data_IF_078184563917
#
_entry.id   IF_078184563917
#
_cell.length_a   1.000
_cell.length_b   1.000
_cell.length_c   1.000
_cell.angle_alpha   90.00
_cell.angle_beta   90.00
_cell.angle_gamma   90.00
#
_symmetry.space_group_name_H-M   'P 1'
#
loop_
_entity.id
_entity.type
_entity.pdbx_description
1 polymer ?
#
# COMPACT_ATOMS: atom_id res chain seq x y z
N UNK A 1 -45.70 -16.39 0.21
CA UNK A 1 -45.29 -15.42 0.69
C UNK A 1 -43.30 -16.29 0.27
N UNK A 2 -42.84 -15.39 -0.31
CA UNK A 2 -41.71 -16.00 -0.87
C UNK A 2 -40.43 -15.74 -0.21
N UNK A 3 -39.76 -17.28 -0.05
CA UNK A 3 -39.15 -17.57 1.35
C UNK A 3 -37.57 -17.21 0.61
N UNK A 4 -36.94 -16.21 0.85
CA UNK A 4 -35.74 -15.67 -0.10
C UNK A 4 -34.84 -16.97 0.89
N UNK A 5 -34.27 -17.45 0.45
CA UNK A 5 -32.87 -18.21 0.66
C UNK A 5 -31.73 -17.55 0.50
N UNK A 6 -31.44 -17.11 2.26
CA UNK A 6 -30.14 -16.14 2.22
C UNK A 6 -28.97 -17.08 2.35
N UNK A 7 -28.69 -17.21 0.93
CA UNK A 7 -26.61 -18.04 0.77
C UNK A 7 -26.24 -17.00 1.34
N UNK A 8 -25.18 -17.17 2.60
CA UNK A 8 -24.04 -16.69 3.33
C UNK A 8 -23.00 -18.00 2.87
N UNK A 9 -22.08 -17.49 2.37
CA UNK A 9 -20.79 -18.34 2.05
C UNK A 9 -19.60 -18.08 3.37
N UNK A 10 -19.52 -18.88 4.16
CA UNK A 10 -18.02 -19.23 4.90
C UNK A 10 -17.44 -20.06 4.80
N UNK A 11 -16.17 -19.57 4.16
CA UNK A 11 -15.09 -19.96 4.28
C UNK A 11 -14.49 -21.29 3.36
N UNK A 12 -15.66 -21.66 2.43
CA UNK A 12 -15.78 -22.41 1.60
C UNK A 12 -16.96 -23.76 1.91
N UNK A 13 -17.50 -23.14 2.84
CA UNK A 13 -19.14 -24.00 3.40
C UNK A 13 -19.83 -23.06 2.95
N UNK A 14 -21.11 -23.88 1.99
CA UNK A 14 -22.09 -23.17 1.97
C UNK A 14 -23.38 -23.68 2.62
N UNK A 15 -23.69 -22.61 4.03
CA UNK A 15 -24.89 -22.71 4.41
C UNK A 15 -26.15 -22.40 3.88
N UNK A 16 -26.97 -23.28 3.53
CA UNK A 16 -28.04 -22.89 2.95
C UNK A 16 -29.18 -23.42 3.83
N UNK A 17 -29.48 -22.13 4.69
CA UNK A 17 -30.57 -22.14 5.56
C UNK A 17 -31.75 -20.84 5.30
N UNK A 18 -33.34 -21.13 5.27
CA UNK A 18 -33.95 -20.23 5.06
C UNK A 18 -33.73 -19.24 6.32
N UNK A 19 -34.24 -18.00 6.37
CA UNK A 19 -34.00 -17.12 7.83
C UNK A 19 -34.61 -17.64 8.89
N UNK A 20 -36.19 -18.40 8.71
CA UNK A 20 -36.70 -19.76 9.40
C UNK A 20 -35.81 -20.45 10.65
N UNK A 21 -35.13 -21.49 9.42
CA UNK A 21 -34.30 -22.36 10.19
C UNK A 21 -33.20 -21.75 11.57
N UNK A 22 -32.55 -20.66 10.86
CA UNK A 22 -31.67 -20.11 12.12
C UNK A 22 -32.49 -18.79 13.38
N UNK A 23 -33.46 -18.46 12.63
CA UNK A 23 -34.42 -18.31 13.86
C UNK A 23 -34.68 -19.09 15.34
N UNK A 24 -35.48 -20.62 14.40
CA UNK A 24 -35.42 -21.73 15.60
C UNK A 24 -34.25 -22.16 16.26
N UNK A 25 -32.80 -21.70 16.18
CA UNK A 25 -32.04 -22.04 16.71
C UNK A 25 -31.75 -21.08 17.61
N UNK A 26 -32.12 -20.34 17.58
CA UNK A 26 -32.23 -19.17 18.80
C UNK A 26 -30.77 -18.07 18.32
N UNK A 27 -30.06 -18.24 16.90
CA UNK A 27 -29.16 -17.64 16.56
C UNK A 27 -29.23 -16.28 16.03
N UNK A 28 -29.43 -15.34 16.29
CA UNK A 28 -30.09 -13.96 16.17
C UNK A 28 -29.67 -13.86 14.53
N UNK A 29 -30.28 -13.52 13.67
CA UNK A 29 -29.91 -12.85 12.55
C UNK A 29 -28.94 -11.57 12.53
N UNK A 30 -29.35 -10.79 13.19
CA UNK A 30 -28.19 -9.44 13.54
C UNK A 30 -26.72 -9.97 13.99
N UNK A 31 -26.40 -11.19 15.02
CA UNK A 31 -25.24 -11.86 15.04
C UNK A 31 -24.87 -11.82 13.73
N UNK A 32 -25.03 -12.69 12.88
CA UNK A 32 -24.39 -13.10 11.77
C UNK A 32 -23.71 -12.24 11.15
N UNK A 33 -25.13 -11.02 10.40
CA UNK A 33 -24.66 -10.23 9.90
C UNK A 33 -23.65 -9.58 10.46
N UNK A 34 -23.34 -8.99 11.95
CA UNK A 34 -22.64 -8.27 12.33
C UNK A 34 -20.63 -9.02 11.95
N UNK A 35 -21.16 -10.31 12.38
CA UNK A 35 -19.87 -11.41 11.94
C UNK A 35 -19.24 -11.00 11.16
N UNK A 36 -20.16 -11.65 9.54
CA UNK A 36 -20.16 -11.24 8.25
C UNK A 36 -19.48 -10.10 8.15
N UNK A 37 -19.57 -9.11 8.39
CA UNK A 37 -19.52 -7.35 7.85
C UNK A 37 -17.87 -7.50 8.99
N UNK A 38 -18.00 -7.54 10.33
CA UNK A 38 -16.81 -7.74 11.04
C UNK A 38 -15.10 -8.82 9.70
N UNK A 39 -15.98 -9.43 9.78
CA UNK A 39 -15.02 -10.80 8.61
C UNK A 39 -14.67 -10.04 7.37
N UNK A 40 -15.30 -9.49 6.87
CA UNK A 40 -15.50 -8.46 5.14
C UNK A 40 -14.37 -7.44 5.89
N UNK A 41 -14.45 -6.63 7.01
CA UNK A 41 -13.75 -5.60 7.39
C UNK A 41 -12.14 -5.75 7.12
N UNK A 42 -12.14 -6.91 8.26
CA UNK A 42 -10.71 -7.75 8.38
C UNK A 42 -9.88 -7.78 6.73
N UNK A 43 -10.73 -8.74 6.26
CA UNK A 43 -10.26 -8.74 4.74
C UNK A 43 -9.87 -7.80 3.76
N UNK A 44 -10.66 -6.73 3.92
CA UNK A 44 -10.47 -5.56 3.09
C UNK A 44 -9.50 -5.06 4.03
N UNK A 45 -8.94 -4.72 4.89
CA UNK A 45 -7.62 -4.13 5.80
C UNK A 45 -6.39 -4.87 5.42
N UNK A 46 -6.46 -6.35 5.32
CA UNK A 46 -5.64 -6.52 5.12
C UNK A 46 -5.43 -6.99 3.70
N UNK A 47 -5.70 -6.88 2.50
CA UNK A 47 -5.89 -6.42 0.56
C UNK A 47 -5.47 -5.08 0.82
N UNK A 48 -5.67 -4.03 1.79
CA UNK A 48 -5.85 -2.46 1.56
C UNK A 48 -3.39 -2.33 2.05
N UNK A 49 -3.46 -3.50 2.56
CA UNK A 49 -1.90 -3.92 3.26
C UNK A 49 -1.12 -4.30 2.05
N UNK A 50 -1.27 -5.25 1.59
CA UNK A 50 -0.91 -5.79 0.80
C UNK A 50 -0.86 -5.32 -0.78
N UNK A 51 -1.99 -4.88 -1.40
CA UNK A 51 -1.75 -3.70 -2.27
C UNK A 51 -0.34 -2.31 -2.19
N UNK A 52 -0.49 -1.60 -0.71
CA UNK A 52 0.33 -0.80 -0.50
C UNK A 52 1.28 -1.37 -0.06
N UNK A 53 2.13 -2.65 -0.04
CA UNK A 53 2.91 -3.12 0.07
C UNK A 53 3.61 -3.46 -1.48
N UNK A 54 3.01 -3.65 -2.13
CA UNK A 54 3.10 -4.37 -3.82
C UNK A 54 3.44 -2.94 -4.29
N UNK A 55 2.94 -1.95 -4.16
CA UNK A 55 2.85 -0.31 -4.75
C UNK A 55 4.75 0.31 -4.12
N UNK A 56 4.41 0.29 -2.94
CA UNK A 56 5.98 0.15 -2.58
C UNK A 56 7.01 -0.30 -3.33
N UNK A 57 6.86 -2.11 -3.36
CA UNK A 57 8.02 -2.82 -4.28
C UNK A 57 8.04 -2.25 -5.46
N UNK A 58 6.87 -2.12 -6.51
CA UNK A 58 7.18 -1.48 -7.78
C UNK A 58 7.31 -0.22 -8.15
N UNK A 59 7.60 0.48 -7.20
CA UNK A 59 8.06 1.75 -7.06
C UNK A 59 9.50 1.72 -6.60
N UNK A 60 10.26 0.74 -6.13
CA UNK A 60 11.40 0.48 -5.86
C UNK A 60 11.91 -0.54 -6.66
N UNK A 61 11.26 -0.29 -7.89
CA UNK A 61 11.62 -0.65 -9.11
C UNK A 61 13.23 -1.51 -9.29
N UNK A 62 12.22 -2.84 -8.47
CA UNK A 62 12.69 -4.29 -8.26
C UNK A 62 14.02 -4.27 -7.66
N UNK A 63 14.15 -3.06 -6.54
CA UNK A 63 15.65 -3.30 -6.08
C UNK A 63 15.18 -4.18 -4.37
N UNK A 64 16.95 -4.42 -4.27
CA UNK A 64 17.18 -5.65 -3.69
C UNK A 64 16.74 -4.98 -1.94
N UNK A 65 16.73 -6.01 -1.14
CA UNK A 65 16.99 -5.14 0.23
C UNK A 65 18.02 -4.59 0.60
N UNK A 66 19.08 -5.34 0.21
CA UNK A 66 20.63 -4.76 0.07
C UNK A 66 21.16 -3.33 -0.52
N UNK A 67 20.16 -3.04 -1.82
CA UNK A 67 20.19 -2.04 -2.35
C UNK A 67 19.66 -0.82 -1.35
N UNK A 68 18.72 -1.25 -1.17
CA UNK A 68 17.55 0.29 -0.43
C UNK A 68 18.46 0.17 0.93
N UNK A 69 19.11 -0.97 1.56
CA UNK A 69 20.04 -0.60 2.94
C UNK A 69 20.79 0.64 2.55
N UNK A 70 21.49 0.80 1.33
CA UNK A 70 22.46 1.65 1.36
C UNK A 70 22.04 3.27 0.72
N UNK A 71 20.80 3.04 0.58
CA UNK A 71 20.31 4.47 -0.15
C UNK A 71 20.28 5.39 0.69
N UNK A 72 20.16 5.22 2.26
CA UNK A 72 20.73 6.39 3.49
C UNK A 72 21.93 7.00 2.87
N UNK A 73 23.09 6.15 3.04
CA UNK A 73 24.41 6.47 3.20
C UNK A 73 24.72 6.88 1.65
N UNK A 74 23.86 6.89 0.72
CA UNK A 74 24.23 7.56 -0.60
C UNK A 74 23.63 8.88 -1.01
N UNK A 75 22.57 9.14 -0.25
CA UNK A 75 22.08 10.22 0.13
C UNK A 75 22.34 11.12 0.99
N UNK A 76 23.61 10.34 1.93
CA UNK A 76 23.79 11.93 3.03
C UNK A 76 25.10 12.13 2.17
N UNK A 77 25.89 10.95 1.77
CA UNK A 77 27.13 11.47 0.73
C UNK A 77 26.96 12.40 -0.75
N UNK A 78 25.66 12.22 -1.13
CA UNK A 78 25.07 13.49 -1.94
C UNK A 78 24.71 15.17 -1.61
N UNK A 79 23.96 14.89 -0.23
CA UNK A 79 23.62 15.88 0.48
C UNK A 79 25.46 16.74 0.90
N UNK A 80 25.92 16.13 1.68
CA UNK A 80 27.51 16.44 1.96
C UNK A 80 28.05 16.82 0.57
N UNK A 81 28.19 16.54 -0.28
CA UNK A 81 28.70 16.87 -1.66
C UNK A 81 28.04 18.03 -2.11
N UNK A 82 26.96 18.03 -2.15
CA UNK A 82 26.12 19.35 -2.58
C UNK A 82 26.60 20.86 -1.36
N UNK A 83 26.62 20.33 -0.30
CA UNK A 83 26.97 20.95 0.35
C UNK A 83 28.29 21.75 0.18
N UNK A 84 29.38 20.85 -0.01
CA UNK A 84 30.91 21.50 0.25
C UNK A 84 31.05 21.17 1.86
N UNK A 85 30.75 19.67 2.11
CA UNK A 85 30.98 19.00 3.74
C UNK A 85 31.28 17.85 3.44
N UNK A 86 31.45 17.20 1.96
CA UNK A 86 31.66 15.84 2.01
C UNK A 86 32.91 15.62 2.61
N UNK A 87 33.27 14.08 3.59
CA UNK A 87 34.68 13.51 3.91
C UNK A 87 35.38 13.26 3.01
N UNK A 88 36.79 13.00 2.94
CA UNK A 88 37.27 12.36 1.84
C UNK A 88 36.81 10.68 2.02
N UNK A 89 36.41 10.04 2.48
CA UNK A 89 35.38 8.56 2.47
C UNK A 89 34.21 8.86 1.59
N UNK A 90 33.38 10.02 1.41
CA UNK A 90 32.39 10.28 0.66
C UNK A 90 32.28 10.57 -0.28
N UNK A 91 33.97 10.90 -0.92
CA UNK A 91 34.73 11.42 -2.06
C UNK A 91 34.88 10.15 -2.94
N UNK A 92 35.15 9.50 -2.39
CA UNK A 92 35.85 8.02 -2.49
C UNK A 92 35.23 7.28 -2.77
N UNK A 93 33.64 7.24 -2.04
CA UNK A 93 32.65 6.17 -2.31
C UNK A 93 31.58 6.77 -3.48
N UNK A 94 31.62 8.36 -3.60
CA UNK A 94 30.75 8.52 -4.46
C UNK A 94 31.85 8.53 -6.23
N UNK A 95 33.12 8.38 -5.89
CA UNK A 95 33.98 8.40 -7.01
C UNK A 95 33.49 6.74 -7.71
N UNK A 96 33.69 5.86 -6.66
CA UNK A 96 33.59 4.58 -6.88
C UNK A 96 32.07 4.04 -7.57
N UNK A 97 31.93 5.17 -7.11
CA UNK A 97 29.82 4.28 -7.56
C UNK A 97 29.69 5.03 -9.59
N UNK A 98 30.62 6.08 -9.86
CA UNK A 98 30.12 6.87 -10.97
C UNK A 98 30.10 6.00 -11.73
N UNK A 99 29.05 5.74 -12.96
CA UNK A 99 28.95 5.09 -14.40
C UNK A 99 30.00 5.70 -15.29
N UNK A 100 30.18 5.24 -16.57
CA UNK A 100 30.90 5.66 -17.53
C UNK A 100 29.98 6.93 -18.17
N UNK A 101 31.06 8.20 -17.81
CA UNK A 101 30.61 9.88 -18.79
C UNK A 101 29.74 10.06 -17.34
N UNK A 102 29.82 10.15 -16.18
CA UNK A 102 29.12 10.58 -14.99
C UNK A 102 29.95 10.99 -14.23
N UNK A 103 29.56 12.35 -14.20
CA UNK A 103 30.50 12.78 -12.86
C UNK A 103 29.71 13.00 -11.54
N UNK A 104 30.47 13.60 -10.72
CA UNK A 104 30.14 13.63 -9.08
C UNK A 104 28.76 14.77 -8.77
N UNK A 105 28.58 15.44 -9.58
CA UNK A 105 27.83 16.62 -9.61
C UNK A 105 26.55 15.95 -10.16
N UNK A 106 26.70 15.06 -11.26
CA UNK A 106 25.42 14.40 -11.81
C UNK A 106 24.95 13.60 -11.50
N UNK A 107 25.53 13.00 -10.45
CA UNK A 107 25.34 11.12 -9.34
C UNK A 107 24.31 11.59 -8.57
N UNK A 108 24.72 13.08 -7.99
CA UNK A 108 24.33 13.36 -6.62
C UNK A 108 23.28 14.02 -7.08
N UNK A 109 23.15 15.16 -7.99
CA UNK A 109 21.44 15.18 -8.38
C UNK A 109 20.73 14.35 -9.17
N UNK A 110 20.77 13.14 -9.29
CA UNK A 110 20.78 12.06 -9.29
C UNK A 110 20.01 11.30 -8.11
N UNK A 111 20.65 11.24 -7.43
CA UNK A 111 20.53 10.40 -5.99
C UNK A 111 19.60 11.03 -5.08
N UNK A 112 19.09 12.63 -4.88
CA UNK A 112 18.82 13.51 -4.18
C UNK A 112 17.53 13.53 -5.38
N UNK A 113 17.37 13.44 -6.36
CA UNK A 113 16.06 13.55 -7.72
C UNK A 113 15.09 12.65 -7.30
N UNK A 114 15.59 11.72 -7.18
CA UNK A 114 15.34 9.98 -6.87
C UNK A 114 14.84 9.55 -5.49
N UNK A 115 15.64 10.09 -4.70
CA UNK A 115 14.85 9.98 -3.46
C UNK A 115 13.79 11.28 -3.12
N UNK A 116 13.44 12.19 -3.27
CA UNK A 116 12.07 12.82 -3.13
C UNK A 116 11.29 12.73 -3.98
N UNK A 117 11.30 12.21 -5.00
CA UNK A 117 10.08 11.14 -6.04
C UNK A 117 9.94 10.14 -5.22
N UNK A 118 10.82 9.25 -4.15
CA UNK A 118 10.29 8.13 -3.47
C UNK A 118 9.80 8.90 -2.33
N UNK A 119 10.48 9.92 -1.88
CA UNK A 119 9.50 10.80 -0.67
C UNK A 119 8.11 10.89 -0.99
N UNK A 120 8.00 11.30 -1.77
CA UNK A 120 6.78 12.35 -2.37
C UNK A 120 5.64 11.26 -2.48
N UNK A 121 6.05 9.44 -3.42
CA UNK A 121 5.38 8.27 -3.58
C UNK A 121 4.95 7.76 -2.26
N UNK A 122 5.98 7.94 -1.16
CA UNK A 122 5.75 7.36 0.09
C UNK A 122 4.76 7.79 0.79
N UNK A 123 4.71 8.94 0.21
CA UNK A 123 3.68 9.98 1.18
C UNK A 123 2.45 9.59 0.53
N UNK A 124 2.32 9.65 -0.58
CA UNK A 124 1.20 9.30 -1.16
C UNK A 124 0.37 8.42 -1.40
N UNK A 125 1.09 6.87 -1.43
CA UNK A 125 1.00 5.76 -0.91
C UNK A 125 0.73 5.60 0.50
N UNK A 126 1.10 5.87 1.14
CA UNK A 126 0.56 6.45 2.51
C UNK A 126 -0.94 6.76 3.19
N UNK A 127 -0.75 7.80 2.38
CA UNK A 127 -2.15 8.76 2.56
C UNK A 127 -3.58 7.67 1.74
N UNK A 128 -2.97 6.96 0.69
CA UNK A 128 -3.96 6.44 0.06
C UNK A 128 -4.57 5.33 1.29
N UNK A 129 -3.69 4.57 1.55
CA UNK A 129 -3.60 3.67 2.47
C UNK A 129 -4.51 3.95 3.56
N UNK A 130 -4.35 5.17 4.57
CA UNK A 130 -4.92 5.81 5.86
C UNK A 130 -6.17 5.89 5.02
N UNK A 131 -6.65 6.40 3.83
CA UNK A 131 -8.13 7.01 3.73
C UNK A 131 -8.87 5.69 3.61
N UNK A 132 -8.01 4.59 2.94
CA UNK A 132 -9.09 3.60 2.63
C UNK A 132 -9.38 2.48 3.89
N UNK A 133 -8.11 2.40 4.86
CA UNK A 133 -8.77 1.86 5.93
C UNK A 133 -9.54 2.46 6.89
N UNK A 134 -9.40 3.88 6.92
CA UNK A 134 -10.35 4.76 7.91
C UNK A 134 -11.81 4.94 7.30
N UNK A 135 -12.16 4.38 6.03
CA UNK A 135 -13.47 4.11 5.11
C UNK A 135 -13.63 2.94 5.57
N UNK A 136 -12.85 1.80 5.61
CA UNK A 136 -13.49 0.35 5.71
C UNK A 136 -13.97 0.02 7.41
N UNK A 137 -13.30 0.88 8.22
CA UNK A 137 -13.12 0.81 9.89
C UNK A 137 -14.87 1.51 9.76
N UNK A 138 -15.14 2.30 9.03
CA UNK A 138 -16.52 3.20 9.42
C UNK A 138 -17.36 2.67 8.62
N UNK A 139 -17.27 1.71 7.75
CA UNK A 139 -18.32 1.37 6.55
C UNK A 139 -19.12 0.25 7.36
N UNK A 140 -20.49 0.86 6.77
CA UNK A 140 -22.05 0.61 7.82
C UNK A 140 -22.80 -0.81 6.82
N UNK A 141 -21.96 -1.30 6.06
CA UNK A 141 -21.64 -2.87 4.95
C UNK A 141 -20.96 -3.13 3.95
N UNK A 142 -21.18 -4.46 3.46
CA UNK A 142 -20.04 -4.89 2.24
C UNK A 142 -20.13 -3.83 1.15
N UNK A 143 -21.22 -2.99 0.55
CA UNK A 143 -20.82 -2.18 -0.31
C UNK A 143 -20.00 -0.96 0.30
N UNK A 144 -20.19 -0.48 1.04
CA UNK A 144 -19.07 0.88 1.59
C UNK A 144 -17.81 0.14 1.57
N UNK A 145 -17.36 -0.71 1.84
CA UNK A 145 -15.89 -1.65 2.31
C UNK A 145 -15.69 -1.89 0.34
N UNK A 146 -16.65 -2.36 -0.81
CA UNK A 146 -16.45 -2.03 -1.70
C UNK A 146 -16.03 -1.36 -2.48
N UNK A 147 -16.66 -0.15 -2.13
CA UNK A 147 -16.44 1.36 -2.83
C UNK A 147 -15.25 1.92 -2.55
N UNK A 148 -14.94 1.86 -0.58
CA UNK A 148 -13.74 1.54 -0.51
C UNK A 148 -12.31 1.38 -1.02
N UNK A 149 -12.65 0.24 -1.75
CA UNK A 149 -11.44 -0.38 -2.20
C UNK A 149 -11.29 0.16 -3.44
N UNK A 150 -12.20 -0.05 -4.22
CA UNK A 150 -12.23 0.83 -5.38
C UNK A 150 -11.74 1.85 -6.01
N UNK A 151 -11.89 2.55 -4.38
CA UNK A 151 -11.59 4.33 -4.41
C UNK A 151 -10.24 4.38 -4.65
N UNK A 152 -9.54 3.36 -3.10
CA UNK A 152 -7.94 2.94 -3.30
C UNK A 152 -7.48 2.82 -4.22
N UNK A 153 -7.93 2.21 -4.86
CA UNK A 153 -7.49 1.34 -6.31
C UNK A 153 -7.19 2.66 -7.86
N UNK A 154 -8.62 3.21 -7.70
CA UNK A 154 -8.40 4.34 -8.60
C UNK A 154 -7.15 5.64 -8.05
N UNK A 155 -7.14 5.91 -7.08
CA UNK A 155 -6.07 7.13 -6.56
C UNK A 155 -4.84 5.97 -6.79
N UNK A 156 -4.69 4.91 -6.19
CA UNK A 156 -3.25 4.34 -6.70
C UNK A 156 -2.69 4.15 -8.24
N UNK A 157 -3.83 4.14 -9.02
CA UNK A 157 -3.66 3.78 -10.80
C UNK A 157 -3.26 5.64 -11.07
N UNK A 158 -3.96 6.54 -10.45
CA UNK A 158 -3.93 7.93 -10.67
C UNK A 158 -2.26 8.21 -10.34
N UNK A 159 -1.84 8.26 -9.12
CA UNK A 159 -0.71 8.53 -8.41
C UNK A 159 0.48 7.23 -9.39
N UNK A 160 0.67 5.90 -9.35
CA UNK A 160 1.36 5.57 -10.53
C UNK A 160 1.34 5.99 -11.95
N UNK A 161 0.26 6.89 -12.55
CA UNK A 161 0.52 7.70 -14.07
C UNK A 161 1.60 8.46 -13.64
N UNK A 162 1.45 9.42 -12.58
CA UNK A 162 2.13 10.60 -12.51
C UNK A 162 3.66 10.77 -12.27
N UNK A 163 3.88 8.95 -12.14
CA UNK A 163 5.45 9.00 -11.70
C UNK A 163 5.74 7.90 -13.02
N UNK A 164 5.53 7.78 -14.03
CA UNK A 164 5.75 6.67 -14.89
C UNK A 164 6.21 8.19 -16.22
N UNK A 165 5.73 9.30 -16.27
CA UNK A 165 5.93 9.93 -17.01
C UNK A 165 7.36 10.82 -17.04
#
# INVERSE_FOLDING_TARGET
MDNQILTVVHAGFEVSGTAAYLAERGVPVQQIAEQALTQARQAALERIRQQHAQALQQLSGDATGEERDTWPVQLQAALAYTAGTASDSQHAMIAAMLVKDETPPIWAAKVLAKNAARQQLIGVAQGIKRRAEKAIEVAADSTAIDTALALAKEEAMAAMRQFTQ
#
